data_IF_881987964540
#
_entry.id   IF_881987964540
#
_cell.length_a   1.000
_cell.length_b   1.000
_cell.length_c   1.000
_cell.angle_alpha   90.00
_cell.angle_beta   90.00
_cell.angle_gamma   90.00
#
_symmetry.space_group_name_H-M   'P 1'
#
loop_
_entity.id
_entity.type
_entity.pdbx_description
1 polymer ?
#
# COMPACT_ATOMS: atom_id res chain seq x y z
N UNK A 1 14.42 -46.33 -40.71
CA UNK A 1 13.75 -44.71 -40.42
C UNK A 1 12.83 -44.62 -39.17
N UNK A 2 12.67 -45.40 -38.01
CA UNK A 2 11.88 -45.09 -37.53
C UNK A 2 12.16 -44.98 -36.11
N UNK A 3 13.52 -44.62 -35.47
CA UNK A 3 13.37 -44.85 -34.15
C UNK A 3 13.74 -43.03 -33.39
N UNK A 4 14.45 -42.22 -34.52
CA UNK A 4 14.41 -40.93 -34.35
C UNK A 4 13.56 -39.91 -33.75
N UNK A 5 11.99 -39.97 -34.55
CA UNK A 5 11.17 -39.63 -33.91
C UNK A 5 10.55 -39.62 -32.53
N UNK A 6 10.73 -40.70 -32.03
CA UNK A 6 10.09 -40.85 -30.53
C UNK A 6 11.67 -40.44 -29.48
N UNK A 7 12.51 -40.35 -29.58
CA UNK A 7 12.98 -39.44 -28.77
C UNK A 7 13.49 -38.32 -28.79
N UNK A 8 12.54 -37.08 -30.51
CA UNK A 8 11.96 -35.93 -30.37
C UNK A 8 11.31 -35.57 -29.77
N UNK A 9 10.09 -36.77 -29.58
CA UNK A 9 9.15 -36.26 -28.92
C UNK A 9 9.30 -36.50 -27.39
N UNK A 10 10.02 -37.15 -26.81
CA UNK A 10 10.18 -37.35 -25.34
C UNK A 10 11.06 -35.84 -25.13
N UNK A 11 11.73 -35.15 -25.90
CA UNK A 11 12.37 -34.04 -26.00
C UNK A 11 11.33 -33.20 -25.83
N UNK A 12 10.33 -33.08 -26.78
CA UNK A 12 9.93 -32.54 -26.91
C UNK A 12 9.19 -31.88 -25.94
N UNK A 13 8.41 -33.12 -24.91
CA UNK A 13 7.69 -33.31 -23.71
C UNK A 13 8.32 -32.90 -22.40
N UNK A 14 9.67 -33.12 -22.61
CA UNK A 14 10.69 -32.60 -21.39
C UNK A 14 10.30 -31.10 -21.08
N UNK A 15 10.62 -30.65 -22.58
CA UNK A 15 10.97 -29.50 -22.91
C UNK A 15 9.56 -28.44 -22.39
N UNK A 16 8.11 -28.77 -22.95
CA UNK A 16 6.76 -28.36 -23.11
C UNK A 16 6.32 -28.66 -21.19
N UNK A 17 6.95 -29.37 -20.75
CA UNK A 17 7.15 -29.30 -19.13
C UNK A 17 7.50 -28.60 -18.36
N UNK A 18 8.84 -28.43 -18.76
CA UNK A 18 9.54 -27.38 -18.40
C UNK A 18 8.73 -25.68 -18.52
N UNK A 19 8.78 -25.70 -19.72
CA UNK A 19 8.24 -24.17 -20.11
C UNK A 19 6.85 -23.76 -19.47
N UNK A 20 6.18 -25.14 -19.35
CA UNK A 20 4.74 -25.28 -18.27
C UNK A 20 4.98 -24.14 -16.94
N UNK A 21 6.12 -25.19 -16.33
CA UNK A 21 6.44 -25.27 -15.02
C UNK A 21 6.81 -23.68 -14.90
N UNK A 22 7.92 -22.53 -16.08
CA UNK A 22 8.06 -21.42 -15.90
C UNK A 22 7.06 -20.73 -16.35
N UNK A 23 5.73 -20.65 -16.76
CA UNK A 23 4.49 -19.98 -16.91
C UNK A 23 3.77 -20.22 -15.88
N UNK A 24 3.82 -21.30 -14.80
CA UNK A 24 3.64 -21.32 -13.74
C UNK A 24 4.12 -20.18 -12.74
N UNK A 25 5.21 -20.04 -13.10
CA UNK A 25 6.16 -19.31 -11.54
C UNK A 25 6.37 -17.63 -12.20
N UNK A 26 5.13 -17.61 -13.10
CA UNK A 26 5.34 -16.12 -13.99
C UNK A 26 4.03 -15.68 -13.42
N UNK A 27 3.59 -15.52 -12.11
CA UNK A 27 2.98 -14.12 -11.60
C UNK A 27 2.56 -14.40 -10.06
N UNK A 28 3.43 -14.49 -9.27
CA UNK A 28 3.30 -14.25 -8.09
C UNK A 28 3.79 -12.95 -8.35
N UNK A 29 3.28 -12.05 -8.67
CA UNK A 29 3.33 -10.59 -8.51
C UNK A 29 3.32 -10.67 -6.73
N UNK A 30 4.24 -10.27 -6.36
CA UNK A 30 3.86 -10.07 -4.80
C UNK A 30 3.23 -8.87 -4.60
N UNK A 31 1.97 -8.75 -4.28
CA UNK A 31 1.43 -8.09 -3.71
C UNK A 31 1.85 -6.83 -3.01
N UNK A 32 2.50 -5.36 -3.59
CA UNK A 32 3.28 -4.81 -2.78
C UNK A 32 2.22 -3.70 -2.28
N UNK A 33 2.21 -2.99 -1.10
CA UNK A 33 1.89 -1.72 -1.15
C UNK A 33 2.76 -0.83 -1.39
N UNK A 34 2.67 -0.20 -2.07
CA UNK A 34 3.37 1.47 -2.24
C UNK A 34 3.33 2.11 -0.98
N UNK A 35 3.54 2.54 -0.29
CA UNK A 35 3.61 3.35 1.06
C UNK A 35 4.74 4.45 0.87
N UNK A 36 4.40 5.68 1.17
CA UNK A 36 5.27 6.85 1.00
C UNK A 36 4.65 7.55 2.34
N UNK A 37 6.11 7.64 3.41
CA UNK A 37 6.14 8.49 4.61
C UNK A 37 6.53 9.84 3.95
N UNK A 38 5.28 10.93 4.26
CA UNK A 38 5.79 12.40 3.81
C UNK A 38 5.87 12.75 5.42
N UNK A 39 6.80 13.37 5.89
CA UNK A 39 6.96 14.31 7.16
C UNK A 39 5.90 14.87 7.28
N UNK A 40 5.45 14.48 8.83
CA UNK A 40 4.21 15.16 9.12
C UNK A 40 4.15 16.40 8.63
N UNK A 41 3.02 16.43 7.91
CA UNK A 41 3.05 18.65 6.95
C UNK A 41 1.79 18.88 7.68
N UNK A 42 1.82 20.51 8.29
CA UNK A 42 1.09 20.89 8.64
C UNK A 42 0.20 21.86 8.07
N UNK A 43 -1.07 22.39 7.28
CA UNK A 43 -1.35 23.34 6.51
C UNK A 43 -2.13 24.29 7.93
N UNK A 44 -1.89 25.37 7.52
CA UNK A 44 -2.39 26.75 8.50
C UNK A 44 -3.13 27.99 7.73
N UNK A 45 -2.47 27.91 6.38
CA UNK A 45 -2.89 29.05 5.73
C UNK A 45 -4.08 28.73 4.89
N UNK A 46 -5.19 29.50 4.26
CA UNK A 46 -6.00 29.59 3.55
C UNK A 46 -5.08 28.84 1.86
N UNK A 47 -5.57 28.14 0.79
CA UNK A 47 -5.54 28.09 -0.21
C UNK A 47 -3.82 27.17 -0.12
N UNK A 48 -3.88 26.56 0.96
CA UNK A 48 -2.42 25.86 0.99
C UNK A 48 -3.11 24.30 1.22
N UNK A 49 -2.05 23.01 0.44
CA UNK A 49 -2.28 21.71 0.43
C UNK A 49 -1.34 20.98 -0.13
N UNK A 50 -1.64 19.67 -0.20
CA UNK A 50 -0.77 19.01 -1.16
C UNK A 50 -1.64 18.11 -2.30
N UNK A 51 -1.13 18.32 -3.10
CA UNK A 51 -1.46 17.43 -3.93
C UNK A 51 -0.52 16.29 -4.32
N UNK A 52 -0.96 15.10 -4.67
CA UNK A 52 0.06 13.71 -4.23
C UNK A 52 -0.45 12.60 -5.79
N UNK A 53 0.84 12.21 -6.10
CA UNK A 53 0.45 11.09 -6.95
C UNK A 53 0.99 9.63 -6.27
N UNK A 54 -0.21 8.74 -6.38
CA UNK A 54 -0.30 7.34 -5.23
C UNK A 54 0.80 5.87 -5.80
N UNK A 55 0.49 6.30 -7.03
CA UNK A 55 1.17 4.94 -8.19
C UNK A 55 2.34 5.24 -8.39
N UNK A 56 2.85 6.82 -8.42
CA UNK A 56 3.94 7.35 -8.97
C UNK A 56 3.89 7.05 -10.24
N UNK A 57 3.05 7.43 -11.50
CA UNK A 57 3.02 7.77 -12.97
C UNK A 57 3.18 8.94 -12.85
N UNK A 58 3.19 9.72 -12.77
CA UNK A 58 3.76 11.30 -13.08
C UNK A 58 2.87 12.74 -12.84
N UNK A 59 1.18 11.87 -12.49
CA UNK A 59 0.24 12.35 -12.30
C UNK A 59 -0.46 12.29 -11.54
N UNK A 60 -0.68 13.80 -10.72
CA UNK A 60 -1.40 13.62 -9.89
C UNK A 60 -3.26 13.13 -9.41
N UNK A 61 -2.71 12.66 -8.81
CA UNK A 61 -4.43 11.76 -8.56
C UNK A 61 -5.29 12.43 -7.78
N UNK A 62 -4.49 12.76 -6.12
CA UNK A 62 -5.61 13.63 -5.31
C UNK A 62 -4.90 15.34 -5.15
N UNK A 63 -5.76 15.67 -4.60
CA UNK A 63 -5.62 17.40 -3.87
C UNK A 63 -5.95 17.56 -2.96
N UNK A 64 -5.96 17.99 -1.78
CA UNK A 64 -6.51 18.07 -0.44
C UNK A 64 -5.57 19.53 0.06
N UNK A 65 -6.67 20.39 0.19
CA UNK A 65 -6.09 21.93 0.83
C UNK A 65 -7.17 22.14 2.09
N UNK A 66 -6.85 23.54 2.45
CA UNK A 66 -7.50 24.17 3.87
C UNK A 66 -8.12 25.73 3.36
N UNK A 67 -9.11 25.97 2.74
CA UNK A 67 -10.02 27.11 2.83
C UNK A 67 -10.64 27.53 4.05
N UNK A 68 -9.89 28.89 3.75
CA UNK A 68 -10.64 30.22 5.06
C UNK A 68 -11.08 31.16 4.68
N UNK A 69 -11.92 31.39 4.85
CA UNK A 69 -12.38 33.10 4.70
C UNK A 69 -13.29 33.16 5.96
N UNK A 70 -13.42 34.57 5.73
CA UNK A 70 -14.51 35.85 7.01
C UNK A 70 -12.98 36.31 7.79
N UNK A 71 -13.97 37.05 9.15
CA UNK A 71 -12.94 37.42 10.17
C UNK A 71 -14.15 37.20 11.17
N UNK A 72 -13.40 36.74 12.22
CA UNK A 72 -13.96 36.37 13.68
C UNK A 72 -14.69 37.61 14.11
N UNK A 73 -16.05 37.59 14.73
CA UNK A 73 -16.73 36.06 14.80
C UNK A 73 -17.50 35.21 13.33
N UNK A 74 -17.68 36.08 12.22
CA UNK A 74 -18.05 35.61 11.57
C UNK A 74 -16.90 34.60 10.23
N UNK A 75 -16.58 33.45 10.53
CA UNK A 75 -15.66 32.83 9.98
C UNK A 75 -16.22 31.58 9.41
N UNK A 76 -15.73 30.85 8.11
CA UNK A 76 -15.82 29.84 7.30
C UNK A 76 -14.83 29.02 7.17
N UNK A 77 -14.33 28.38 7.56
CA UNK A 77 -13.21 27.33 7.31
C UNK A 77 -13.46 25.60 7.20
N UNK A 78 -12.89 24.92 5.68
CA UNK A 78 -13.11 24.09 5.56
C UNK A 78 -11.41 23.41 5.27
N UNK A 79 -11.37 21.95 5.47
CA UNK A 79 -10.57 20.91 4.73
C UNK A 79 -11.64 20.02 3.46
N UNK A 80 -10.82 20.75 2.55
CA UNK A 80 -11.64 20.20 1.20
C UNK A 80 -10.45 19.14 0.37
N UNK A 81 -11.40 18.56 -0.61
CA UNK A 81 -10.20 17.87 -1.25
C UNK A 81 -10.81 17.24 -2.98
N UNK A 82 -9.90 16.98 -3.53
CA UNK A 82 -10.99 16.70 -4.86
C UNK A 82 -9.53 15.87 -6.06
N UNK A 83 -10.04 14.79 -6.66
CA UNK A 83 -9.42 14.10 -7.19
C UNK A 83 -9.26 14.91 -8.87
N UNK A 84 -8.06 14.61 -9.45
CA UNK A 84 -7.42 14.77 -10.79
C UNK A 84 -7.75 14.31 -11.31
N UNK A 85 -8.54 13.16 -11.69
CA UNK A 85 -9.23 11.85 -12.51
C UNK A 85 -10.55 11.89 -12.30
N UNK A 86 -11.31 11.76 -13.26
CA UNK A 86 -13.16 11.53 -12.83
C UNK A 86 -13.07 10.19 -12.20
N UNK A 87 -12.27 9.35 -12.65
CA UNK A 87 -12.55 7.73 -12.44
C UNK A 87 -11.44 7.45 -10.79
N UNK A 88 -11.12 8.28 -10.07
CA UNK A 88 -10.46 8.49 -8.86
C UNK A 88 -11.55 8.78 -7.70
N UNK A 89 -11.70 7.66 -6.57
CA UNK A 89 -12.67 8.56 -6.04
C UNK A 89 -12.25 8.36 -4.70
N UNK A 90 -13.06 8.56 -3.13
CA UNK A 90 -13.14 8.59 -1.68
C UNK A 90 -13.92 7.86 -1.39
N UNK A 91 -14.15 7.02 -0.67
CA UNK A 91 -14.93 6.46 1.04
C UNK A 91 -15.53 7.38 1.34
N UNK A 92 -16.99 7.55 1.34
CA UNK A 92 -17.61 8.02 1.86
C UNK A 92 -19.36 8.21 1.93
N UNK A 93 -20.03 9.42 2.49
CA UNK A 93 -21.81 9.12 1.79
C UNK A 93 -21.71 10.95 1.59
N UNK A 94 -23.08 10.32 0.84
CA UNK A 94 -23.48 11.81 0.44
C UNK A 94 -24.55 12.43 1.24
N UNK A 95 -23.95 13.89 2.09
CA UNK A 95 -25.27 14.22 2.52
C UNK A 95 -26.23 15.41 1.94
N UNK A 96 -27.77 15.73 2.80
CA UNK A 96 -28.73 16.38 2.11
C UNK A 96 -28.06 17.65 1.31
N UNK A 97 -27.03 18.30 1.76
CA UNK A 97 -26.53 19.13 1.20
C UNK A 97 -26.17 19.35 0.19
N UNK A 98 -25.72 18.16 -0.79
CA UNK A 98 -24.94 17.53 -1.84
C UNK A 98 -23.42 17.80 -1.89
N UNK A 99 -22.80 17.25 -0.31
CA UNK A 99 -21.39 17.40 0.33
C UNK A 99 -21.47 15.68 0.07
N UNK A 100 -19.80 15.28 -0.11
CA UNK A 100 -19.54 14.05 0.19
C UNK A 100 -18.92 14.13 1.19
N UNK A 101 -19.34 13.52 1.91
CA UNK A 101 -18.52 13.41 3.84
C UNK A 101 -17.37 12.18 3.80
N UNK A 102 -16.53 12.33 3.40
CA UNK A 102 -15.14 11.34 3.72
C UNK A 102 -15.43 10.85 5.01
N UNK A 103 -14.80 9.27 4.69
CA UNK A 103 -15.55 8.28 6.09
C UNK A 103 -13.82 9.23 7.04
N UNK A 104 -13.54 8.77 7.80
CA UNK A 104 -12.70 8.97 9.28
C UNK A 104 -12.67 7.66 9.95
N UNK A 105 -11.51 6.62 9.44
CA UNK A 105 -11.50 5.41 9.25
C UNK A 105 -10.29 5.11 9.97
N UNK A 106 -10.52 3.92 11.19
CA UNK A 106 -9.39 3.77 12.46
C UNK A 106 -8.18 2.67 11.67
N UNK A 107 -7.04 2.72 11.98
CA UNK A 107 -5.90 1.98 11.94
C UNK A 107 -6.99 0.32 11.89
N UNK A 108 -6.74 0.01 10.78
CA UNK A 108 -6.97 -1.57 10.55
C UNK A 108 -8.41 -1.73 10.25
N UNK A 109 -8.94 -0.74 9.88
CA UNK A 109 -10.46 -0.71 9.07
C UNK A 109 -9.98 -1.38 7.34
N UNK A 110 -10.77 -2.16 7.16
CA UNK A 110 -10.85 -2.90 5.45
C UNK A 110 -11.23 -1.42 4.42
N UNK A 111 -10.74 -1.23 3.57
CA UNK A 111 -10.49 -0.39 2.42
C UNK A 111 -10.49 -1.18 1.21
N UNK A 112 -11.96 -1.71 0.56
CA UNK A 112 -12.27 -2.27 -0.62
C UNK A 112 -13.65 -2.05 -1.51
N UNK A 113 -13.60 -3.49 -2.29
CA UNK A 113 -15.21 -2.87 -3.38
C UNK A 113 -16.17 -2.38 -2.17
N UNK A 114 -16.48 -2.81 -0.51
CA UNK A 114 -17.21 -3.13 -0.15
C UNK A 114 -17.75 -1.54 0.34
N UNK A 115 -17.19 -0.79 0.57
CA UNK A 115 -17.32 0.51 0.21
C UNK A 115 -18.09 1.42 -0.32
N UNK A 116 -18.68 2.48 0.54
CA UNK A 116 -19.61 3.52 -0.72
C UNK A 116 -18.50 4.27 -0.95
N UNK A 117 -17.99 4.41 -2.54
CA UNK A 117 -16.93 5.08 -3.06
C UNK A 117 -18.09 6.08 -4.23
N UNK A 118 -17.16 7.63 -3.81
CA UNK A 118 -18.00 9.31 -4.63
C UNK A 118 -16.49 9.49 -5.18
N UNK A 119 -16.91 9.74 -6.58
CA UNK A 119 -16.14 10.21 -7.90
C UNK A 119 -16.40 11.78 -7.26
N UNK A 120 -15.08 12.34 -7.56
CA UNK A 120 -15.04 13.66 -7.83
C UNK A 120 -16.13 14.05 -9.01
N UNK A 121 -17.32 14.61 -8.58
CA UNK A 121 -17.78 15.81 -9.89
C UNK A 121 -18.52 16.53 -10.10
N UNK A 122 -19.63 16.51 -9.62
CA UNK A 122 -20.39 18.04 -9.34
C UNK A 122 -20.23 18.03 -7.41
N UNK A 123 -19.81 17.36 -6.79
CA UNK A 123 -19.80 16.98 -5.49
C UNK A 123 -18.72 17.45 -4.85
N UNK A 124 -18.29 18.32 -4.33
CA UNK A 124 -17.40 19.00 -3.28
C UNK A 124 -16.98 17.46 -1.82
N UNK A 125 -15.66 17.02 -1.43
CA UNK A 125 -15.39 16.53 -0.55
C UNK A 125 -14.73 17.02 0.51
N UNK A 126 -15.88 17.61 1.43
CA UNK A 126 -15.85 18.05 2.77
C UNK A 126 -15.28 17.14 3.84
N UNK A 127 -13.95 17.01 4.42
CA UNK A 127 -13.53 16.47 5.21
C UNK A 127 -13.76 16.64 6.42
N UNK A 128 -13.99 18.64 7.03
CA UNK A 128 -14.49 19.14 8.60
C UNK A 128 -15.11 20.37 7.52
N UNK A 129 -15.85 20.82 8.07
CA UNK A 129 -16.40 22.88 7.63
C UNK A 129 -16.62 23.13 9.12
N UNK A 130 -16.19 23.96 9.76
CA UNK A 130 -16.63 24.92 10.45
C UNK A 130 -16.97 26.25 10.20
N UNK A 131 -18.40 26.94 10.45
CA UNK A 131 -18.95 27.77 9.96
C UNK A 131 -19.21 28.70 11.53
N UNK A 132 -19.15 29.55 11.35
CA UNK A 132 -20.12 30.87 11.95
C UNK A 132 -20.24 32.28 11.49
N UNK A 133 -21.68 32.84 11.92
CA UNK A 133 -22.13 33.41 11.36
C UNK A 133 -22.52 34.91 12.67
N UNK A 134 -21.37 35.55 13.29
CA UNK A 134 -21.23 36.32 14.18
C UNK A 134 -22.68 36.84 15.25
N UNK A 135 -23.27 35.67 15.51
CA UNK A 135 -24.47 35.46 16.58
C UNK A 135 -25.05 34.16 16.79
N UNK A 136 -25.22 33.63 15.73
CA UNK A 136 -25.69 32.37 15.49
C UNK A 136 -25.09 30.82 16.51
N UNK A 137 -25.72 30.13 16.22
CA UNK A 137 -24.94 28.39 16.57
C UNK A 137 -24.16 28.25 15.80
N UNK A 138 -22.16 28.07 15.85
CA UNK A 138 -21.91 27.56 15.07
C UNK A 138 -22.56 26.15 14.20
N UNK A 139 -21.83 26.10 12.60
CA UNK A 139 -22.04 25.02 11.78
C UNK A 139 -21.05 23.95 11.83
N UNK A 140 -20.67 22.70 12.32
CA UNK A 140 -19.72 21.85 12.16
C UNK A 140 -20.46 20.98 11.02
N UNK A 141 -20.09 20.26 9.93
CA UNK A 141 -20.11 19.12 9.14
C UNK A 141 -18.70 18.81 8.70
N UNK A 142 -19.25 17.27 7.99
CA UNK A 142 -18.13 16.32 8.03
C UNK A 142 -17.65 15.28 8.91
N UNK A 143 -17.22 14.68 9.08
CA UNK A 143 -16.22 13.35 9.82
C UNK A 143 -15.41 13.30 10.29
N UNK A 144 -14.63 14.71 9.97
CA UNK A 144 -13.04 14.69 10.61
C UNK A 144 -12.47 15.64 11.48
N UNK A 145 -13.95 16.50 11.86
CA UNK A 145 -13.24 17.70 12.46
C UNK A 145 -13.19 17.08 14.19
N UNK A 146 -11.64 17.50 14.63
CA UNK A 146 -11.07 17.00 16.04
C UNK A 146 -10.55 15.36 15.84
N UNK A 147 -10.61 14.95 14.92
CA UNK A 147 -9.56 13.53 14.21
C UNK A 147 -8.58 13.80 14.32
N UNK A 148 -7.91 13.14 15.13
CA UNK A 148 -6.43 12.56 15.00
C UNK A 148 -6.31 11.17 14.56
N UNK A 149 -5.30 11.07 13.73
CA UNK A 149 -4.28 9.74 13.42
C UNK A 149 -5.21 9.06 12.41
N UNK A 150 -6.59 9.43 11.77
CA UNK A 150 -7.41 8.34 11.25
C UNK A 150 -6.80 8.37 9.41
N UNK A 151 -7.59 7.55 8.88
CA UNK A 151 -7.27 7.27 7.38
C UNK A 151 -8.35 7.59 6.91
N UNK A 152 -8.23 8.21 5.58
CA UNK A 152 -9.21 8.51 4.14
C UNK A 152 -9.01 7.28 3.02
N UNK A 153 -10.21 6.35 2.89
CA UNK A 153 -10.11 5.21 1.83
C UNK A 153 -9.66 6.31 0.47
N UNK A 154 -9.12 5.88 -0.21
CA UNK A 154 -8.94 6.10 -1.12
C UNK A 154 -9.30 5.01 -2.68
N UNK A 155 -9.53 5.41 -3.58
CA UNK A 155 -9.61 4.58 -4.50
C UNK A 155 -9.01 5.12 -6.32
N UNK A 156 -8.10 4.59 -6.73
CA UNK A 156 -7.53 5.04 -8.34
C UNK A 156 -8.27 4.02 -9.23
N UNK A 157 -8.17 4.32 -10.39
CA UNK A 157 -8.62 3.74 -11.91
C UNK A 157 -7.35 3.56 -12.67
N UNK A 158 -6.71 2.84 -13.03
CA UNK A 158 -5.62 2.96 -14.03
C UNK A 158 -6.30 1.65 -15.25
N UNK A 159 -6.38 2.18 -16.49
CA UNK A 159 -6.67 0.76 -17.42
C UNK A 159 -7.98 0.45 -16.99
N UNK A 160 -9.24 0.61 -16.49
CA UNK A 160 -10.45 0.10 -16.19
C UNK A 160 -9.78 -1.16 -14.55
N UNK A 161 -8.75 -1.05 -13.99
CA UNK A 161 -8.25 -1.86 -12.78
C UNK A 161 -8.30 -0.34 -11.77
N UNK A 162 -9.07 -1.47 -10.81
CA UNK A 162 -9.52 -0.68 -9.46
C UNK A 162 -8.45 -0.95 -8.30
N UNK A 163 -7.63 0.10 -7.79
CA UNK A 163 -6.75 0.11 -6.78
C UNK A 163 -6.84 1.12 -5.53
N UNK A 164 -6.65 0.34 -4.48
CA UNK A 164 -6.91 0.64 -3.05
C UNK A 164 -5.68 1.23 -2.40
N UNK A 165 -6.27 2.21 -1.67
CA UNK A 165 -5.20 2.83 -1.01
C UNK A 165 -6.18 3.70 0.73
N UNK A 166 -5.15 4.18 1.35
CA UNK A 166 -5.16 5.28 2.32
C UNK A 166 -4.41 6.38 2.53
N UNK A 167 -4.87 7.47 3.13
CA UNK A 167 -4.02 8.34 3.44
C UNK A 167 -4.67 8.74 5.04
N UNK A 168 -3.69 9.00 5.73
CA UNK A 168 -3.90 9.45 7.00
C UNK A 168 -2.98 11.10 7.56
N UNK A 169 -4.23 11.38 7.80
CA UNK A 169 -4.31 13.02 7.84
C UNK A 169 -4.77 12.72 9.83
N UNK A 170 -4.67 14.14 10.19
CA UNK A 170 -5.31 14.81 11.26
C UNK A 170 -6.40 16.30 11.10
N UNK A 171 -7.15 15.96 11.71
CA UNK A 171 -7.94 17.59 10.99
C UNK A 171 -8.45 18.36 12.57
N UNK A 172 -8.14 19.30 12.75
CA UNK A 172 -8.44 19.95 14.26
C UNK A 172 -10.37 20.43 14.37
N UNK A 173 -10.11 20.73 15.02
CA UNK A 173 -11.79 20.57 15.93
C UNK A 173 -12.52 21.80 15.36
N UNK A 174 -12.25 23.04 14.01
CA UNK A 174 -12.40 24.45 14.00
C UNK A 174 -12.31 24.40 12.69
N UNK A 175 -11.62 23.28 11.88
CA UNK A 175 -10.95 23.06 10.28
C UNK A 175 -9.95 23.87 10.35
N UNK A 176 -9.36 24.68 11.22
CA UNK A 176 -8.11 25.87 11.41
C UNK A 176 -6.91 25.06 10.53
N UNK A 177 -6.69 23.81 10.98
CA UNK A 177 -5.74 23.36 10.48
C UNK A 177 -5.88 21.94 10.04
N UNK A 178 -4.80 21.12 9.16
CA UNK A 178 -5.01 19.81 8.86
C UNK A 178 -3.16 19.30 8.30
N UNK A 179 -3.11 18.32 9.18
CA UNK A 179 -2.41 17.51 8.97
C UNK A 179 -2.04 16.24 8.38
N UNK A 180 -1.22 15.93 7.36
CA UNK A 180 -1.00 14.89 6.29
C UNK A 180 0.21 14.15 6.89
N UNK A 181 0.50 13.06 6.50
CA UNK A 181 1.53 12.44 7.59
C UNK A 181 2.02 11.42 6.47
N UNK A 182 1.22 10.42 5.85
CA UNK A 182 1.32 8.82 5.12
C UNK A 182 0.43 8.38 4.45
N UNK A 183 0.75 8.02 3.10
CA UNK A 183 -0.15 7.41 2.41
C UNK A 183 0.07 6.45 2.02
N UNK A 184 -0.43 5.15 1.75
CA UNK A 184 -0.44 3.86 0.54
C UNK A 184 -1.66 3.40 -0.40
N UNK A 185 -0.55 2.84 -1.24
CA UNK A 185 -1.78 1.96 -2.36
C UNK A 185 -1.15 0.71 -2.18
N UNK A 186 -2.78 -0.44 -2.40
CA UNK A 186 -2.45 -1.86 -2.69
C UNK A 186 -1.60 -1.94 -4.37
N UNK A 187 -1.20 -2.23 -4.45
CA UNK A 187 -0.28 -2.77 -5.98
C UNK A 187 -1.42 -3.86 -6.83
N UNK A 188 -1.83 -4.65 -6.41
CA UNK A 188 -2.65 -5.33 -7.00
C UNK A 188 -4.48 -5.22 -6.76
N UNK A 189 -4.43 -5.04 -8.43
CA UNK A 189 -6.27 -4.89 -8.35
C UNK A 189 -7.14 -5.21 -7.89
N UNK A 190 -8.05 -4.58 -7.48
CA UNK A 190 -9.21 -5.17 -7.08
C UNK A 190 -8.94 -5.92 -5.46
N UNK A 191 -7.85 -6.13 -4.64
CA UNK A 191 -7.39 -6.59 -3.54
C UNK A 191 -7.47 -5.42 -2.71
N UNK A 192 -8.53 -5.81 -1.59
CA UNK A 192 -8.23 -5.00 -0.70
C UNK A 192 -6.79 -4.60 0.34
N UNK A 193 -7.07 -3.16 1.01
CA UNK A 193 -5.80 -3.03 1.65
C UNK A 193 -6.24 -2.75 3.05
N UNK A 194 -5.55 -2.84 4.54
CA UNK A 194 -5.95 -1.92 5.75
C UNK A 194 -5.59 -0.78 5.83
N UNK A 195 -6.33 0.23 6.66
CA UNK A 195 -5.77 1.02 6.59
C UNK A 195 -4.96 1.38 7.72
N UNK A 196 -3.75 2.18 7.50
CA UNK A 196 -2.34 2.00 8.43
C UNK A 196 -1.59 0.78 7.40
N UNK A 197 -1.82 -0.18 6.63
CA UNK A 197 -1.22 -1.06 6.06
C UNK A 197 0.41 -0.77 5.35
N UNK A 198 1.05 -1.02 5.38
CA UNK A 198 2.64 -0.68 5.18
C UNK A 198 3.21 -1.85 4.40
N UNK A 199 3.15 -2.46 4.62
CA UNK A 199 3.94 -3.83 4.79
C UNK A 199 2.89 -4.97 3.93
N UNK A 200 2.91 -5.89 2.62
CA UNK A 200 2.40 -6.89 2.08
C UNK A 200 1.75 -7.54 3.12
N UNK A 201 0.37 -7.49 3.45
CA UNK A 201 0.03 -9.03 4.32
C UNK A 201 -1.19 -9.58 3.20
N UNK A 202 -0.93 -10.79 2.87
CA UNK A 202 -1.66 -11.93 2.61
C UNK A 202 -2.60 -11.78 3.50
N UNK A 203 -3.94 -10.93 3.55
CA UNK A 203 -5.32 -12.25 4.44
C UNK A 203 -5.10 -12.00 5.49
N UNK A 204 -4.02 -12.01 6.73
CA UNK A 204 -3.94 -13.16 8.28
C UNK A 204 -4.03 -11.51 9.02
N UNK A 205 -5.17 -11.88 10.42
CA UNK A 205 -5.38 -11.12 11.03
C UNK A 205 -4.12 -11.08 12.16
N UNK A 206 -4.19 -9.67 13.05
CA UNK A 206 -3.66 -8.98 13.24
C UNK A 206 -2.33 -9.72 14.63
N UNK A 207 -2.92 -10.75 15.23
CA UNK A 207 -2.22 -11.84 16.00
C UNK A 207 -1.32 -12.67 15.07
N UNK A 208 -0.62 -12.24 14.21
CA UNK A 208 0.43 -12.76 13.48
C UNK A 208 1.68 -11.86 12.77
N UNK A 209 1.18 -10.53 13.47
CA UNK A 209 2.03 -9.71 13.20
C UNK A 209 3.84 -10.06 13.80
N UNK A 210 3.62 -10.71 14.77
CA UNK A 210 5.26 -11.00 15.66
C UNK A 210 6.29 -12.18 14.76
N UNK A 211 5.16 -13.14 13.98
CA UNK A 211 5.35 -14.28 13.32
C UNK A 211 6.17 -14.03 11.93
N UNK A 212 6.64 -12.85 11.47
CA UNK A 212 7.12 -12.90 9.74
C UNK A 212 8.65 -13.19 9.39
N UNK A 213 8.92 -13.82 8.44
CA UNK A 213 10.20 -13.96 7.65
C UNK A 213 10.74 -12.18 7.24
N UNK A 214 11.16 -11.64 7.26
CA UNK A 214 11.64 -10.29 6.97
C UNK A 214 13.51 -10.54 6.04
N UNK A 215 13.18 -10.01 4.49
CA UNK A 215 14.77 -10.57 4.15
C UNK A 215 15.08 -8.73 3.29
N UNK A 216 15.87 -8.44 4.01
CA UNK A 216 16.15 -7.01 3.70
C UNK A 216 17.54 -7.57 2.51
N UNK A 217 18.37 -6.75 1.24
CA UNK A 217 19.45 -6.93 0.55
C UNK A 217 19.96 -5.45 0.37
N UNK A 218 20.72 -5.40 0.02
CA UNK A 218 21.79 -4.22 0.63
C UNK A 218 23.18 -4.48 -0.53
N UNK A 219 23.60 -4.16 -1.41
CA UNK A 219 24.62 -4.90 -2.22
C UNK A 219 24.91 -6.74 -1.92
N UNK A 220 25.88 -6.73 -1.81
CA UNK A 220 26.25 -8.62 -1.20
C UNK A 220 25.78 -8.99 0.26
N UNK A 221 25.15 -7.86 0.60
CA UNK A 221 24.70 -8.86 2.06
C UNK A 221 23.25 -8.69 2.16
N UNK A 222 22.71 -9.53 2.78
CA UNK A 222 21.43 -10.27 2.85
C UNK A 222 21.14 -10.36 4.32
N UNK A 223 19.98 -9.18 5.11
CA UNK A 223 19.77 -9.70 6.43
C UNK A 223 18.10 -10.53 6.90
N UNK A 224 18.52 -11.32 7.24
CA UNK A 224 17.00 -12.37 6.86
C UNK A 224 16.51 -12.50 8.86
N UNK A 225 15.03 -11.81 8.88
CA UNK A 225 15.35 -12.05 10.23
C UNK A 225 13.62 -13.15 10.39
N UNK A 226 13.47 -14.40 11.10
CA UNK A 226 12.69 -14.56 11.44
C UNK A 226 11.05 -15.06 12.41
N UNK A 227 10.83 -15.48 12.25
CA UNK A 227 9.31 -15.25 12.97
C UNK A 227 10.24 -15.68 14.53
N UNK A 228 8.88 -14.90 15.97
CA UNK A 228 9.71 -15.46 16.92
C UNK A 228 9.29 -16.73 17.88
N UNK A 229 10.36 -17.03 18.48
CA UNK A 229 10.28 -18.58 19.16
C UNK A 229 10.21 -19.43 17.83
N UNK A 230 11.20 -19.72 17.00
CA UNK A 230 11.52 -20.86 15.89
C UNK A 230 11.96 -21.67 16.66
N UNK A 231 11.22 -22.95 16.54
CA UNK A 231 11.62 -24.14 16.96
C UNK A 231 12.84 -25.12 16.41
N UNK A 232 12.18 -25.14 15.20
CA UNK A 232 12.63 -26.03 13.53
C UNK A 232 13.52 -25.31 13.11
N UNK A 233 13.69 -23.88 13.01
CA UNK A 233 14.74 -23.02 12.43
C UNK A 233 14.28 -23.01 11.37
N UNK A 234 15.28 -22.03 10.49
CA UNK A 234 14.63 -21.06 9.32
C UNK A 234 15.13 -22.38 8.22
N UNK A 235 14.96 -22.73 7.09
CA UNK A 235 16.11 -23.34 5.78
C UNK A 235 15.98 -21.98 4.52
N UNK A 236 17.27 -21.84 4.33
CA UNK A 236 17.59 -20.24 3.65
C UNK A 236 17.65 -21.07 1.97
N UNK A 237 17.66 -20.51 0.97
CA UNK A 237 17.39 -20.78 -0.36
C UNK A 237 18.06 -19.74 -1.03
N UNK A 238 19.03 -19.75 -1.64
CA UNK A 238 19.77 -18.76 -2.90
C UNK A 238 19.18 -19.40 -4.17
N UNK A 239 18.78 -18.57 -5.17
CA UNK A 239 18.25 -19.54 -6.01
C UNK A 239 18.79 -18.15 -7.07
N UNK A 240 19.55 -19.28 -8.51
CA UNK A 240 20.28 -17.84 -9.87
C UNK A 240 18.57 -18.32 -10.87
N UNK A 241 18.48 -16.79 -11.24
CA UNK A 241 17.86 -17.02 -12.68
C UNK A 241 16.98 -17.98 -13.42
N UNK A 242 17.96 -19.02 -13.54
CA UNK A 242 17.68 -20.33 -13.95
C UNK A 242 17.59 -21.11 -13.17
N UNK A 243 16.47 -21.16 -12.00
CA UNK A 243 15.78 -22.07 -11.11
C UNK A 243 16.84 -23.18 -10.25
N UNK A 244 18.31 -22.50 -10.84
CA UNK A 244 19.46 -23.17 -9.92
C UNK A 244 19.67 -22.86 -8.32
N UNK A 245 19.48 -23.69 -7.51
CA UNK A 245 19.84 -23.30 -6.04
C UNK A 245 21.41 -23.11 -5.76
N UNK A 246 22.00 -21.87 -5.68
CA UNK A 246 23.17 -21.78 -5.57
C UNK A 246 23.99 -21.85 -4.36
N UNK A 247 23.30 -21.43 -3.59
CA UNK A 247 23.46 -21.52 -1.85
C UNK A 247 22.20 -22.18 -1.04
N UNK A 248 22.64 -22.85 -0.13
CA UNK A 248 21.59 -23.59 0.88
C UNK A 248 22.00 -23.36 2.20
N UNK A 249 21.38 -22.86 3.47
CA UNK A 249 21.61 -22.87 4.54
C UNK A 249 20.65 -23.35 5.66
N UNK A 250 20.72 -23.77 6.86
CA UNK A 250 19.87 -24.23 7.85
C UNK A 250 19.99 -22.99 9.15
N UNK A 251 19.35 -22.25 9.58
CA UNK A 251 19.55 -21.62 10.96
C UNK A 251 18.65 -21.51 11.78
N UNK A 252 19.10 -21.92 13.38
CA UNK A 252 18.60 -22.00 14.20
C UNK A 252 18.03 -20.17 14.85
N UNK A 253 18.93 -19.75 14.44
CA UNK A 253 18.90 -17.96 14.47
C UNK A 253 17.77 -17.44 14.07
N UNK A 254 17.06 -16.52 15.35
CA UNK A 254 16.20 -15.71 14.47
C UNK A 254 16.27 -14.66 13.60
N UNK A 255 17.57 -14.23 13.48
CA UNK A 255 18.07 -13.46 12.94
C UNK A 255 19.40 -13.71 12.11
N UNK A 256 19.97 -13.61 10.86
CA UNK A 256 20.82 -14.15 10.01
C UNK A 256 21.38 -12.97 9.19
N UNK A 257 22.51 -12.79 9.00
CA UNK A 257 23.61 -11.81 8.03
C UNK A 257 24.41 -12.91 7.83
N UNK A 258 23.78 -12.93 6.00
CA UNK A 258 24.17 -13.77 4.64
C UNK A 258 25.49 -12.84 3.99
N UNK A 259 26.36 -13.31 4.05
CA UNK A 259 27.33 -12.54 2.50
C UNK A 259 26.64 -13.43 1.66
N UNK A 260 26.61 -12.64 -0.07
CA UNK A 260 26.74 -13.40 -0.81
C UNK A 260 27.83 -12.66 -1.88
N UNK A 261 29.33 -12.40 -1.16
CA UNK A 261 30.87 -12.29 -1.86
C UNK A 261 31.07 -13.38 -2.84
N UNK A 262 30.76 -14.21 -2.77
CA UNK A 262 31.34 -15.48 -3.60
C UNK A 262 30.14 -15.70 -4.77
N UNK A 263 29.25 -14.92 -4.80
CA UNK A 263 28.62 -14.61 -6.12
C UNK A 263 28.95 -13.91 -7.25
N UNK A 264 28.88 -14.12 -8.18
CA UNK A 264 28.56 -12.88 -9.25
C UNK A 264 27.51 -12.24 -9.11
N UNK A 265 27.78 -10.52 -9.62
CA UNK A 265 26.90 -10.19 -9.52
C UNK A 265 25.62 -9.94 -10.73
N UNK A 266 24.35 -10.12 -10.15
CA UNK A 266 23.14 -10.63 -10.69
C UNK A 266 22.03 -10.19 -10.12
N UNK A 267 20.96 -11.06 -10.54
CA UNK A 267 19.84 -11.16 -9.84
C UNK A 267 19.45 -12.42 -9.53
N UNK A 268 19.07 -12.48 -8.11
CA UNK A 268 19.03 -13.79 -7.52
C UNK A 268 17.65 -13.69 -6.37
N UNK A 269 16.87 -14.97 -6.25
CA UNK A 269 15.96 -14.99 -5.81
C UNK A 269 16.10 -15.56 -3.96
N UNK A 270 15.80 -15.40 -2.82
CA UNK A 270 16.33 -15.55 -1.41
C UNK A 270 14.82 -16.38 -1.05
N UNK A 271 15.07 -17.75 -0.79
CA UNK A 271 13.51 -18.44 -0.96
C UNK A 271 13.91 -18.62 1.12
N UNK A 272 12.94 -18.60 1.97
CA UNK A 272 13.39 -18.70 3.05
C UNK A 272 12.12 -19.46 3.79
N UNK A 273 12.26 -20.51 4.42
CA UNK A 273 11.00 -21.12 4.80
C UNK A 273 11.46 -21.43 6.60
N UNK A 274 10.24 -21.26 7.28
CA UNK A 274 10.44 -21.11 8.77
C UNK A 274 8.75 -21.46 9.41
N UNK A 275 8.28 -22.40 10.42
CA UNK A 275 7.29 -22.91 10.81
C UNK A 275 6.47 -22.79 9.76
N UNK A 276 6.63 -23.71 8.61
CA UNK A 276 5.46 -23.93 7.98
C UNK A 276 5.60 -22.07 6.78
N UNK A 277 5.48 -21.35 7.26
CA UNK A 277 5.90 -19.98 6.88
C UNK A 277 7.00 -20.03 5.39
N UNK A 278 5.98 -19.33 4.36
CA UNK A 278 7.54 -19.41 3.17
C UNK A 278 7.55 -17.79 2.69
N UNK A 279 8.33 -17.31 2.79
CA UNK A 279 8.91 -16.19 2.19
C UNK A 279 9.75 -16.16 0.86
N UNK A 280 10.02 -15.44 -0.25
CA UNK A 280 10.43 -15.13 -1.32
C UNK A 280 11.04 -13.92 -1.83
N UNK A 281 11.86 -12.93 -1.86
CA UNK A 281 12.04 -12.46 -2.16
C UNK A 281 13.38 -12.21 -3.64
N UNK A 282 13.35 -11.43 -4.84
CA UNK A 282 13.93 -11.09 -5.25
C UNK A 282 15.26 -10.30 -4.99
N UNK A 283 16.51 -10.24 -5.63
CA UNK A 283 17.52 -9.31 -4.92
C UNK A 283 18.31 -8.87 -5.64
N UNK A 284 19.11 -7.88 -6.46
CA UNK A 284 20.37 -7.76 -6.84
C UNK A 284 21.45 -7.44 -6.40
N UNK A 285 22.51 -8.17 -6.59
CA UNK A 285 23.91 -8.10 -6.28
C UNK A 285 24.56 -7.56 -7.28
N UNK A 286 25.48 -6.74 -6.29
CA UNK A 286 26.37 -5.77 -7.31
C UNK A 286 27.90 -5.81 -6.71
#
# INVERSE_FOLDING_TARGET
MIKDTTRLQKKLKSYSLMAGSMLAVSSVTEAQILHQNISDTTFVDSETGLSFDMNNDGITDFTFFLVKSGTAPSVNQFVDGFASAVDNEIAGSVGSNSYVYPLAMQAGDKIGADLEWQAYGSLFWVFGQHYSSGGGTPVQLGNWLGQQDKYAGLRIEVDEEKYYGWLRMSVDSFANEFTIKEYALQSIPDSAILAGDTDFISGVPNAILENRIKIVAFEKNVFITGPVGIQNGMEISVINMVGGVVKRLHTKEQQLHLQLTDLPDGIYLIAVEAEGIRMARKISIK
#
